data_IF_684173709596
#
_entry.id   IF_684173709596
#
_cell.length_a   1.000
_cell.length_b   1.000
_cell.length_c   1.000
_cell.angle_alpha   90.00
_cell.angle_beta   90.00
_cell.angle_gamma   90.00
#
_symmetry.space_group_name_H-M   'P 1'
#
loop_
_entity.id
_entity.type
_entity.pdbx_description
1 polymer ?
#
# COMPACT_ATOMS: atom_id res chain seq x y z
N UNK A 1 -17.20 -15.05 -4.41
CA UNK A 1 -16.24 -13.69 -5.38
C UNK A 1 -16.46 -12.49 -4.47
N UNK A 2 -15.47 -11.83 -3.92
CA UNK A 2 -15.22 -10.20 -3.23
C UNK A 2 -15.22 -9.41 -3.82
N UNK A 3 -16.12 -8.49 -3.27
CA UNK A 3 -16.29 -7.33 -3.72
C UNK A 3 -16.21 -6.17 -2.78
N UNK A 4 -15.39 -4.75 -3.09
CA UNK A 4 -15.17 -3.75 -2.51
C UNK A 4 -15.47 -2.92 -3.45
N UNK A 5 -15.86 -1.59 -2.65
CA UNK A 5 -16.00 -0.47 -3.37
C UNK A 5 -16.57 -0.72 -5.52
N UNK A 6 -17.15 -1.58 -5.15
CA UNK A 6 -17.58 -1.94 -6.90
C UNK A 6 -16.64 -2.70 -7.27
N UNK A 7 -15.43 -2.89 -7.29
CA UNK A 7 -14.59 -4.12 -7.63
C UNK A 7 -14.35 -5.37 -7.30
N UNK A 8 -13.68 -6.04 -8.05
CA UNK A 8 -13.41 -7.32 -7.23
C UNK A 8 -11.72 -7.05 -6.72
N UNK A 9 -11.89 -8.30 -5.97
CA UNK A 9 -10.87 -8.03 -4.92
C UNK A 9 -9.97 -9.60 -4.99
N UNK A 10 -8.69 -9.77 -4.93
CA UNK A 10 -8.23 -11.22 -4.64
C UNK A 10 -8.38 -11.15 -3.35
N UNK A 11 -8.17 -10.65 -2.45
CA UNK A 11 -8.29 -11.19 -0.81
C UNK A 11 -8.95 -10.04 0.04
N UNK A 12 -8.92 -10.70 1.35
CA UNK A 12 -9.32 -9.71 2.38
C UNK A 12 -8.91 -8.92 3.45
N UNK A 13 -7.42 -9.05 3.05
CA UNK A 13 -6.31 -8.03 3.55
C UNK A 13 -5.77 -7.20 3.04
N UNK A 14 -5.60 -6.00 4.08
CA UNK A 14 -5.21 -4.47 3.60
C UNK A 14 -3.41 -4.06 4.17
N UNK A 15 -3.22 -3.28 3.49
CA UNK A 15 -2.04 -2.61 4.08
C UNK A 15 -2.16 -0.95 4.55
N UNK A 16 -2.34 -1.03 6.11
CA UNK A 16 -2.71 0.00 6.57
C UNK A 16 -1.67 1.43 5.91
N UNK A 17 -1.98 2.49 5.87
CA UNK A 17 -1.10 3.36 4.78
C UNK A 17 -0.16 4.00 5.93
N UNK A 18 1.05 3.54 4.99
CA UNK A 18 2.28 4.39 5.30
C UNK A 18 3.24 3.49 6.07
N UNK A 19 2.78 1.61 6.11
CA UNK A 19 3.48 0.63 6.07
C UNK A 19 4.06 -0.16 5.20
N UNK A 20 5.35 -0.09 4.96
CA UNK A 20 5.77 -0.32 3.16
C UNK A 20 5.57 -0.02 2.32
N UNK A 21 4.37 0.81 2.05
CA UNK A 21 4.13 1.43 1.04
C UNK A 21 4.26 2.76 0.26
N UNK A 22 5.65 2.96 0.69
CA UNK A 22 6.24 4.51 0.44
C UNK A 22 6.98 3.90 -1.42
N UNK A 23 7.29 3.11 -1.64
CA UNK A 23 7.92 3.02 -3.10
C UNK A 23 7.15 2.62 -3.60
N UNK A 24 6.88 2.68 -5.05
CA UNK A 24 6.62 1.96 -6.44
C UNK A 24 6.84 0.63 -6.57
N UNK A 25 7.75 0.34 -6.44
CA UNK A 25 8.44 -1.13 -6.22
C UNK A 25 8.11 -1.82 -5.02
N UNK A 26 7.67 -1.53 -4.12
CA UNK A 26 7.31 -2.23 -2.86
C UNK A 26 5.51 -2.75 -3.14
N UNK A 27 4.91 -1.41 -4.06
CA UNK A 27 3.82 -2.09 -4.16
C UNK A 27 3.30 -2.53 -5.04
N UNK A 28 4.28 -2.28 -6.35
CA UNK A 28 4.40 -3.54 -7.52
C UNK A 28 4.27 -4.99 -6.86
N UNK A 29 5.15 -4.74 -6.19
CA UNK A 29 5.57 -6.66 -5.27
C UNK A 29 4.93 -7.07 -4.63
N UNK A 30 4.41 -5.76 -3.91
CA UNK A 30 3.19 -6.57 -3.23
C UNK A 30 1.54 -7.30 -3.58
N UNK A 31 1.28 -6.39 -4.57
CA UNK A 31 0.53 -6.68 -5.71
C UNK A 31 0.66 -7.70 -6.36
N UNK A 32 1.70 -8.19 -7.15
CA UNK A 32 1.75 -9.28 -7.81
C UNK A 32 2.04 -10.74 -7.01
N UNK A 33 2.80 -10.45 -5.83
CA UNK A 33 3.44 -11.65 -4.88
C UNK A 33 2.77 -12.01 -4.04
N UNK A 34 1.42 -11.62 -3.20
CA UNK A 34 0.64 -11.45 -2.33
C UNK A 34 -0.96 -11.08 -2.86
N UNK A 35 -1.42 -12.74 -2.80
CA UNK A 35 -3.24 -12.46 -3.43
C UNK A 35 -3.66 -12.15 -2.10
N UNK A 36 -3.60 -12.65 -1.28
CA UNK A 36 -4.38 -12.31 -0.45
C UNK A 36 -4.83 -10.92 0.47
N UNK A 37 -3.59 -10.05 0.04
CA UNK A 37 -4.12 -8.35 -0.04
C UNK A 37 -4.70 -7.91 -1.06
N UNK A 38 -6.20 -7.88 -0.62
CA UNK A 38 -7.42 -7.17 -1.89
C UNK A 38 -7.47 -5.80 -2.24
N UNK A 39 -6.11 -5.30 -1.39
CA UNK A 39 -6.63 -4.09 -1.20
C UNK A 39 -5.42 -3.21 -0.84
N UNK A 40 -4.78 -2.15 -1.22
CA UNK A 40 -2.96 -1.47 -0.94
C UNK A 40 -3.55 -0.15 -0.68
N UNK A 41 -3.26 0.41 0.36
CA UNK A 41 -2.82 1.71 0.73
C UNK A 41 -1.89 2.57 0.63
N UNK A 42 -1.72 3.48 -0.55
CA UNK A 42 -0.03 4.03 0.02
C UNK A 42 0.32 4.42 0.98
N UNK A 43 1.47 5.34 1.52
CA UNK A 43 1.61 5.89 2.31
C UNK A 43 1.08 7.30 1.86
N UNK A 44 0.48 7.72 3.04
CA UNK A 44 0.16 9.55 2.94
C UNK A 44 1.11 10.13 2.59
N UNK A 45 0.75 10.83 1.64
CA UNK A 45 1.42 11.88 0.57
C UNK A 45 0.90 13.15 0.40
N UNK A 46 1.83 14.34 0.27
CA UNK A 46 1.64 15.95 0.02
C UNK A 46 1.87 15.98 -1.01
N UNK A 47 1.53 17.21 -2.39
CA UNK A 47 2.36 17.85 -2.94
C UNK A 47 3.49 17.68 -3.26
N UNK A 48 4.65 17.68 -2.25
CA UNK A 48 6.07 18.17 -2.16
C UNK A 48 6.77 16.85 -1.21
N UNK A 49 7.76 16.32 -2.03
CA UNK A 49 8.26 15.31 -1.13
C UNK A 49 9.09 15.55 0.34
N UNK A 50 8.80 14.47 1.23
CA UNK A 50 8.84 14.18 2.28
C UNK A 50 10.05 13.92 2.81
N UNK A 51 11.07 13.84 3.44
CA UNK A 51 12.26 13.37 4.35
C UNK A 51 11.31 12.71 5.61
N UNK A 52 10.63 12.63 5.81
CA UNK A 52 10.11 12.14 7.27
C UNK A 52 11.24 12.79 8.56
N UNK A 53 10.03 12.93 9.85
CA UNK A 53 10.93 13.14 10.88
C UNK A 53 12.18 12.06 11.21
N UNK A 54 13.23 13.12 11.88
CA UNK A 54 14.13 12.56 12.12
C UNK A 54 14.96 10.82 11.99
N UNK A 55 16.19 11.49 11.11
CA UNK A 55 16.90 10.00 11.15
C UNK A 55 17.73 9.61 12.99
N UNK A 56 17.08 8.59 13.61
CA UNK A 56 18.30 8.41 14.86
C UNK A 56 19.17 8.24 13.71
N UNK A 57 20.73 8.77 14.44
CA UNK A 57 21.84 8.44 13.40
C UNK A 57 22.16 7.15 14.23
#
# INVERSE_FOLDING_TARGET
MKEFLGGKISGIFTIPSGIVTTSAKTIERIANEIPEIGVITTKSIGPEPRAGNLKLK
#
